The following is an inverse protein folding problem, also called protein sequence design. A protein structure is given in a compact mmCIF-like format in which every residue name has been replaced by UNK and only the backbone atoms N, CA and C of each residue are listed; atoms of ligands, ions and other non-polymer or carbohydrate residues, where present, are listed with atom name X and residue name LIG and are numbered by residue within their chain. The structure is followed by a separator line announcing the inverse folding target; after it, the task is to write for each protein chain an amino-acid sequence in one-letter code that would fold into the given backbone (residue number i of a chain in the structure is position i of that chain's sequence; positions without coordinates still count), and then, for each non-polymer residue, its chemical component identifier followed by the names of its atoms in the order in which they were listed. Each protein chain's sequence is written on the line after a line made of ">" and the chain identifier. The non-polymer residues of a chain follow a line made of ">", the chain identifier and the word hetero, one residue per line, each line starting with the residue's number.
data_IF_664177405555
#
_entry.id   IF_664177405555
#
_cell.length_a   1.000
_cell.length_b   1.000
_cell.length_c   1.000
_cell.angle_alpha   90.00
_cell.angle_beta   90.00
_cell.angle_gamma   90.00
#
_symmetry.space_group_name_H-M   'P 1'
#
loop_
_entity.id
_entity.type
_entity.pdbx_description
1 polymer ?
#
# COMPACT_ATOMS: atom_id res chain seq x y z
N UNK A 1 -86.11 12.91 22.09
CA UNK A 1 -85.85 11.20 22.60
C UNK A 1 -86.80 10.85 22.36
N UNK A 2 -87.15 9.79 21.20
CA UNK A 2 -87.70 8.68 20.88
C UNK A 2 -87.80 7.38 20.63
N UNK A 3 -88.83 6.70 21.54
CA UNK A 3 -89.21 5.81 20.38
C UNK A 3 -88.46 4.47 21.94
N UNK A 4 -88.84 3.34 22.07
CA UNK A 4 -90.37 2.91 22.40
C UNK A 4 -89.93 1.39 23.21
N UNK A 5 -90.55 1.21 24.28
CA UNK A 5 -91.60 0.03 24.36
C UNK A 5 -91.95 -1.33 23.96
N UNK A 6 -92.02 -2.65 24.26
CA UNK A 6 -92.81 -2.64 25.58
C UNK A 6 -92.12 -4.32 25.88
N UNK A 7 -92.36 -4.97 26.97
CA UNK A 7 -92.25 -6.56 27.22
C UNK A 7 -92.93 -7.40 27.11
N UNK A 8 -92.43 -8.62 26.64
CA UNK A 8 -93.01 -10.30 26.94
C UNK A 8 -94.55 -10.47 26.48
N UNK A 9 -94.83 -11.70 25.89
CA UNK A 9 -95.83 -13.11 26.49
C UNK A 9 -95.13 -14.28 25.84
N UNK A 10 -95.28 -15.20 26.74
CA UNK A 10 -94.65 -17.02 26.45
C UNK A 10 -95.77 -17.69 25.75
N UNK A 11 -94.72 -18.59 24.97
CA UNK A 11 -94.73 -19.74 24.03
C UNK A 11 -96.04 -20.49 23.92
N UNK A 12 -95.84 -20.97 22.58
CA UNK A 12 -96.80 -22.20 22.36
C UNK A 12 -95.97 -22.99 21.51
N UNK A 13 -95.95 -24.20 21.35
CA UNK A 13 -94.84 -25.38 21.22
C UNK A 13 -94.58 -25.53 19.19
N UNK A 14 -93.82 -25.83 18.67
CA UNK A 14 -93.67 -26.69 17.48
C UNK A 14 -93.15 -27.89 17.74
N UNK A 15 -93.71 -29.04 17.21
CA UNK A 15 -93.46 -29.99 16.85
C UNK A 15 -92.07 -30.62 16.77
N UNK A 16 -91.46 -31.85 17.52
CA UNK A 16 -90.06 -32.64 16.86
C UNK A 16 -90.10 -32.96 15.74
N UNK A 17 -89.56 -33.10 14.77
CA UNK A 17 -89.59 -34.21 13.37
C UNK A 17 -88.15 -34.59 14.15
N UNK A 18 -87.95 -35.89 14.57
CA UNK A 18 -86.84 -36.95 14.28
C UNK A 18 -85.95 -37.33 13.54
N UNK A 19 -85.10 -37.19 13.25
CA UNK A 19 -84.07 -37.32 12.46
C UNK A 19 -82.87 -38.62 13.39
N UNK A 20 -82.76 -39.39 13.05
CA UNK A 20 -81.71 -41.07 13.23
C UNK A 20 -80.73 -39.94 14.19
N UNK A 21 -80.15 -40.99 15.03
CA UNK A 21 -78.75 -40.46 15.51
C UNK A 21 -77.70 -41.09 14.90
N UNK A 22 -76.77 -39.66 14.41
CA UNK A 22 -75.26 -39.97 13.95
C UNK A 22 -74.15 -40.49 15.22
N UNK A 23 -73.70 -41.45 14.92
CA UNK A 23 -72.48 -42.18 15.61
C UNK A 23 -71.78 -41.17 16.38
N UNK A 24 -71.56 -41.50 18.27
CA UNK A 24 -70.04 -40.57 18.92
C UNK A 24 -68.71 -41.22 18.10
N UNK A 25 -68.15 -40.89 17.47
CA UNK A 25 -66.60 -41.14 17.16
C UNK A 25 -66.45 -40.39 15.73
N UNK A 26 -66.51 -39.21 15.03
CA UNK A 26 -65.28 -38.84 14.18
C UNK A 26 -64.03 -38.15 14.93
N UNK A 27 -63.14 -38.83 14.30
CA UNK A 27 -61.71 -37.87 14.93
C UNK A 27 -61.94 -36.11 14.60
N UNK A 28 -61.89 -35.65 15.69
CA UNK A 28 -61.41 -34.05 15.52
C UNK A 28 -60.17 -33.70 14.30
N UNK A 29 -60.73 -33.33 13.03
CA UNK A 29 -59.44 -33.15 12.28
C UNK A 29 -58.38 -32.58 13.28
N UNK A 30 -57.36 -33.46 13.64
CA UNK A 30 -56.59 -32.84 14.07
C UNK A 30 -55.48 -31.61 13.09
N UNK A 31 -55.35 -30.41 13.52
CA UNK A 31 -55.20 -29.39 12.81
C UNK A 31 -53.36 -29.62 12.45
N UNK A 32 -53.29 -30.05 11.17
CA UNK A 32 -52.18 -30.40 10.07
C UNK A 32 -50.88 -28.92 10.43
N UNK A 33 -50.32 -29.02 11.53
CA UNK A 33 -49.38 -28.34 11.69
C UNK A 33 -48.44 -27.78 10.38
N UNK A 34 -49.04 -26.61 9.86
CA UNK A 34 -48.66 -25.97 8.99
C UNK A 34 -47.45 -25.94 8.60
N UNK A 35 -46.46 -26.45 7.49
CA UNK A 35 -45.23 -26.09 7.73
C UNK A 35 -44.50 -24.75 8.24
N UNK A 36 -43.99 -24.45 9.04
CA UNK A 36 -43.37 -23.51 9.60
C UNK A 36 -41.85 -23.27 8.61
N UNK A 37 -41.88 -22.12 7.75
CA UNK A 37 -41.03 -22.57 7.25
C UNK A 37 -39.57 -22.47 7.27
N UNK A 38 -39.06 -23.26 6.54
CA UNK A 38 -37.55 -23.86 6.85
C UNK A 38 -36.66 -22.43 7.46
N UNK A 39 -36.03 -22.58 7.67
CA UNK A 39 -35.43 -21.47 8.75
C UNK A 39 -34.39 -21.08 7.92
N UNK A 40 -34.22 -20.11 7.41
CA UNK A 40 -33.92 -19.35 6.31
C UNK A 40 -32.48 -18.49 6.80
N UNK A 41 -31.40 -18.52 6.31
CA UNK A 41 -30.04 -17.98 6.33
C UNK A 41 -30.55 -16.52 6.40
N UNK A 42 -29.86 -15.58 7.53
CA UNK A 42 -30.41 -14.09 7.27
C UNK A 42 -28.70 -13.74 6.84
N UNK A 43 -28.71 -12.38 6.04
CA UNK A 43 -27.31 -11.87 5.57
C UNK A 43 -27.53 -10.73 6.32
N UNK A 44 -26.16 -10.50 6.88
CA UNK A 44 -25.75 -9.20 7.72
C UNK A 44 -24.63 -8.33 6.96
N UNK A 45 -24.97 -6.90 7.23
CA UNK A 45 -23.86 -6.26 6.45
C UNK A 45 -24.12 -5.12 6.98
N UNK A 46 -22.86 -3.72 5.67
CA UNK A 46 -23.29 -3.04 5.58
C UNK A 46 -22.07 -2.20 4.71
N UNK A 47 -21.33 -1.66 5.61
CA UNK A 47 -20.20 -0.43 4.81
C UNK A 47 -18.93 -0.24 6.04
N UNK A 48 -17.46 -0.76 6.14
CA UNK A 48 -16.36 -0.41 6.81
C UNK A 48 -15.78 1.22 5.84
N UNK A 49 -15.44 1.70 6.50
CA UNK A 49 -14.75 3.21 5.72
C UNK A 49 -13.37 3.75 6.62
N UNK A 50 -12.99 4.44 5.29
CA UNK A 50 -12.06 4.87 5.94
C UNK A 50 -12.74 6.45 6.70
N UNK A 51 -12.52 6.26 8.19
CA UNK A 51 -13.11 7.64 8.54
C UNK A 51 -11.95 8.48 8.34
N UNK A 52 -11.96 9.81 7.83
CA UNK A 52 -10.78 10.22 7.62
C UNK A 52 -10.54 11.43 8.92
N UNK A 53 -11.41 11.76 9.57
CA UNK A 53 -11.28 12.88 10.78
C UNK A 53 -11.53 11.95 12.47
N UNK A 54 -11.55 10.70 12.21
CA UNK A 54 -11.67 10.09 13.18
C UNK A 54 -12.80 9.98 14.15
N UNK A 55 -13.72 10.84 13.69
CA UNK A 55 -15.10 11.48 14.26
C UNK A 55 -16.08 9.70 14.58
N UNK A 56 -16.27 8.90 13.73
CA UNK A 56 -16.94 8.10 13.93
C UNK A 56 -18.60 7.91 13.90
N UNK A 57 -18.26 9.19 12.38
CA UNK A 57 -19.56 9.07 11.77
C UNK A 57 -19.12 9.28 10.16
N UNK A 58 -19.88 8.46 9.08
CA UNK A 58 -19.91 8.60 7.98
C UNK A 58 -20.27 9.74 7.41
N UNK A 59 -18.81 10.70 6.80
CA UNK A 59 -18.96 11.50 5.99
C UNK A 59 -18.97 11.59 5.00
N UNK A 60 -19.51 12.61 3.74
CA UNK A 60 -19.70 12.40 2.96
C UNK A 60 -17.82 13.01 2.65
N UNK A 61 -17.31 12.15 0.89
CA UNK A 61 -15.80 12.41 0.69
C UNK A 61 -15.20 11.40 1.71
N UNK A 62 -15.88 10.36 2.52
CA UNK A 62 -14.87 9.48 3.06
C UNK A 62 -15.20 8.39 2.68
N UNK A 63 -14.23 7.16 2.15
CA UNK A 63 -14.44 6.38 1.22
C UNK A 63 -14.55 5.02 2.14
N UNK A 64 -14.88 4.26 1.38
CA UNK A 64 -15.24 2.30 1.90
C UNK A 64 -13.66 1.94 1.66
N UNK A 65 -13.33 1.45 2.78
CA UNK A 65 -12.41 0.40 2.96
C UNK A 65 -12.20 -0.70 2.31
N UNK A 66 -11.42 -1.26 1.31
CA UNK A 66 -11.65 -2.65 0.85
C UNK A 66 -10.48 -3.44 1.92
N UNK A 67 -10.77 -4.99 1.46
CA UNK A 67 -9.98 -5.96 2.04
C UNK A 67 -10.54 -6.01 3.75
N UNK A 68 -11.05 -5.58 4.21
CA UNK A 68 -11.04 -5.57 5.83
C UNK A 68 -11.87 -7.07 5.66
N UNK A 69 -11.09 -7.55 6.66
CA UNK A 69 -11.67 -8.98 7.27
C UNK A 69 -12.85 -8.52 8.18
N UNK A 70 -14.50 -8.97 7.95
CA UNK A 70 -15.71 -9.18 8.65
C UNK A 70 -15.70 -10.82 9.11
N UNK A 71 -16.39 -10.56 10.30
CA UNK A 71 -16.58 -11.99 10.89
C UNK A 71 -17.92 -12.28 11.74
N UNK A 72 -18.47 -13.40 11.81
CA UNK A 72 -19.86 -13.43 12.43
C UNK A 72 -19.53 -14.60 13.07
N UNK A 73 -20.11 -14.27 14.66
CA UNK A 73 -19.57 -14.77 15.76
C UNK A 73 -21.25 -15.38 16.53
N UNK A 74 -20.85 -16.51 17.26
CA UNK A 74 -21.91 -16.89 18.55
C UNK A 74 -21.73 -15.89 19.56
N UNK A 75 -22.93 -15.69 20.18
CA UNK A 75 -22.24 -14.21 21.20
C UNK A 75 -21.70 -14.28 22.74
N UNK A 76 -21.16 -15.97 22.92
CA UNK A 76 -20.33 -16.08 23.79
C UNK A 76 -18.94 -15.93 22.87
N UNK A 77 -18.83 -16.03 21.65
CA UNK A 77 -17.30 -15.91 20.88
C UNK A 77 -16.54 -17.30 20.89
N UNK A 78 -17.28 -18.44 21.39
CA UNK A 78 -16.54 -19.21 21.13
C UNK A 78 -17.01 -20.34 19.86
N UNK A 79 -17.36 -19.58 18.76
CA UNK A 79 -17.66 -19.91 17.38
C UNK A 79 -17.47 -19.08 16.22
N UNK A 80 -16.81 -19.40 15.47
CA UNK A 80 -16.79 -18.73 14.05
C UNK A 80 -18.03 -19.22 13.27
N UNK A 81 -18.85 -18.61 12.29
CA UNK A 81 -19.91 -19.05 12.23
C UNK A 81 -19.96 -18.81 10.25
N UNK A 82 -19.47 -17.74 10.02
CA UNK A 82 -18.87 -16.70 8.70
C UNK A 82 -17.67 -15.68 8.57
N UNK A 83 -17.34 -15.41 7.62
CA UNK A 83 -16.32 -14.35 7.48
C UNK A 83 -16.03 -14.46 5.86
N UNK A 84 -16.23 -12.80 5.53
CA UNK A 84 -16.17 -11.67 4.64
C UNK A 84 -15.19 -11.01 4.30
N UNK A 85 -14.76 -10.49 3.29
CA UNK A 85 -13.88 -9.19 3.43
C UNK A 85 -14.71 -8.45 2.37
N UNK A 86 -14.34 -7.02 2.51
CA UNK A 86 -14.66 -6.27 1.94
C UNK A 86 -14.14 -5.70 0.69
N UNK A 87 -15.54 -5.59 -0.08
CA UNK A 87 -15.04 -5.02 -1.87
C UNK A 87 -14.67 -3.79 -1.84
N UNK A 88 -13.98 -3.14 -2.97
CA UNK A 88 -13.29 -2.41 -3.40
C UNK A 88 -14.17 -0.65 -3.05
N UNK A 89 -15.62 -1.17 -2.58
CA UNK A 89 -16.34 -0.21 -2.21
C UNK A 89 -16.68 -0.32 -0.49
N UNK A 90 -15.55 -1.11 0.00
CA UNK A 90 -16.40 -1.48 1.46
C UNK A 90 -17.65 -2.10 2.37
N UNK A 91 -17.90 -2.16 1.10
CA UNK A 91 -19.51 -3.42 1.92
C UNK A 91 -18.81 -4.69 1.65
N UNK A 92 -19.87 -5.38 2.94
CA UNK A 92 -19.57 -6.69 3.05
C UNK A 92 -20.90 -7.37 3.28
N UNK A 93 -20.38 -8.63 2.90
CA UNK A 93 -22.00 -9.62 3.98
C UNK A 93 -21.62 -10.76 4.35
N UNK A 94 -21.84 -11.17 5.67
CA UNK A 94 -21.81 -12.10 5.93
C UNK A 94 -23.36 -12.82 6.55
N UNK A 95 -23.49 -13.96 6.43
CA UNK A 95 -24.61 -15.03 7.08
C UNK A 95 -25.01 -15.65 8.15
N UNK A 96 -25.82 -15.49 8.58
CA UNK A 96 -26.16 -16.31 9.65
C UNK A 96 -27.24 -17.18 9.61
N UNK A 97 -26.81 -18.62 9.59
CA UNK A 97 -27.38 -20.04 9.16
C UNK A 97 -28.95 -19.78 9.96
N UNK A 98 -29.25 -19.14 11.05
CA UNK A 98 -30.63 -19.09 11.55
C UNK A 98 -30.79 -17.66 11.99
N UNK A 99 -32.24 -17.48 12.30
CA UNK A 99 -32.44 -15.96 13.53
C UNK A 99 -32.11 -16.85 15.07
N UNK A 100 -31.59 -15.52 15.68
CA UNK A 100 -30.86 -15.91 17.19
C UNK A 100 -29.93 -14.99 17.45
N UNK A 101 -28.84 -15.15 18.21
CA UNK A 101 -28.06 -13.95 19.04
C UNK A 101 -26.88 -13.45 18.62
N UNK A 102 -26.29 -12.93 17.80
CA UNK A 102 -24.90 -12.83 17.05
C UNK A 102 -24.26 -11.62 17.49
N UNK A 103 -23.01 -11.48 17.01
CA UNK A 103 -21.80 -10.38 17.76
C UNK A 103 -21.30 -10.40 16.03
N UNK A 104 -21.07 -9.44 15.37
CA UNK A 104 -20.11 -9.33 14.07
C UNK A 104 -19.06 -8.58 14.83
N UNK A 105 -17.64 -9.39 14.11
CA UNK A 105 -16.22 -8.63 14.35
C UNK A 105 -15.53 -8.16 13.41
N UNK A 106 -15.06 -7.17 13.28
CA UNK A 106 -13.91 -6.45 12.22
C UNK A 106 -12.57 -6.30 12.76
N UNK A 107 -12.08 -7.24 12.21
CA UNK A 107 -10.72 -7.34 12.04
C UNK A 107 -9.60 -6.25 11.45
N UNK A 108 -9.34 -6.01 12.72
CA UNK A 108 -8.64 -3.93 12.53
C UNK A 108 -7.44 -4.46 11.58
N UNK A 109 -7.19 -3.59 10.47
CA UNK A 109 -6.15 -3.68 9.63
C UNK A 109 -5.42 -3.18 10.44
N UNK A 110 -3.76 -3.67 9.88
CA UNK A 110 -2.17 -3.33 10.68
C UNK A 110 -2.36 -1.96 10.31
N UNK A 111 -1.85 -1.24 11.58
CA UNK A 111 -1.61 0.47 11.60
C UNK A 111 -3.08 1.17 11.78
N UNK A 112 -4.01 0.26 11.53
CA UNK A 112 -5.44 1.23 11.77
C UNK A 112 -5.78 1.26 13.17
N UNK A 113 -6.91 1.93 13.50
CA UNK A 113 -7.21 2.38 14.75
C UNK A 113 -9.00 2.57 13.99
N UNK A 114 -9.95 1.36 15.60
CA UNK A 114 -11.08 1.71 14.92
C UNK A 114 -11.46 3.56 15.47
N UNK A 115 -12.39 4.20 15.11
CA UNK A 115 -12.86 5.58 15.78
C UNK A 115 -14.36 5.36 16.45
N UNK A 116 -14.43 5.90 16.79
CA UNK A 116 -15.54 6.37 17.92
C UNK A 116 -17.13 5.78 17.54
N UNK A 117 -17.45 4.80 19.05
CA UNK A 117 -18.39 4.14 18.39
C UNK A 117 -19.99 4.81 19.03
N UNK A 118 -20.93 4.65 18.36
CA UNK A 118 -22.28 5.20 18.40
C UNK A 118 -22.26 6.57 18.40
N UNK A 119 -21.58 7.59 17.71
CA UNK A 119 -21.63 8.70 17.59
C UNK A 119 -22.40 9.36 16.54
N UNK A 120 -22.70 10.44 17.04
CA UNK A 120 -24.19 11.49 16.35
C UNK A 120 -25.64 11.03 16.99
N UNK A 121 -26.62 11.12 16.33
CA UNK A 121 -27.87 11.13 16.06
C UNK A 121 -28.63 9.61 15.71
N UNK A 122 -27.81 9.40 14.44
CA UNK A 122 -28.52 8.42 13.60
C UNK A 122 -27.73 7.32 13.19
N UNK A 123 -28.07 6.49 13.91
CA UNK A 123 -27.46 4.99 14.00
C UNK A 123 -26.96 4.40 12.94
N UNK A 124 -27.74 5.15 11.39
CA UNK A 124 -27.11 4.11 9.97
C UNK A 124 -26.14 4.89 9.60
N UNK A 125 -25.60 5.39 10.36
CA UNK A 125 -24.39 6.76 9.51
C UNK A 125 -22.85 6.91 10.76
N UNK A 126 -23.13 6.14 11.95
CA UNK A 126 -21.84 5.83 12.87
C UNK A 126 -21.33 4.24 12.96
N UNK A 127 -20.39 4.20 13.77
CA UNK A 127 -19.58 2.55 14.11
C UNK A 127 -19.84 2.05 14.86
N UNK A 128 -20.32 1.24 14.75
CA UNK A 128 -21.00 -0.16 15.64
C UNK A 128 -19.84 -1.23 16.39
N UNK A 129 -18.62 -0.58 16.46
CA UNK A 129 -17.55 -1.63 16.84
C UNK A 129 -17.29 -0.73 18.25
N UNK A 130 -17.08 -1.71 19.17
CA UNK A 130 -16.04 -1.68 20.55
C UNK A 130 -14.83 -1.42 20.09
N UNK A 131 -14.40 -0.11 20.42
CA UNK A 131 -13.22 0.14 20.46
C UNK A 131 -11.51 -0.36 21.53
N UNK A 132 -12.02 -1.16 22.37
CA UNK A 132 -11.48 -1.21 24.02
C UNK A 132 -12.01 -2.60 24.40
N UNK A 133 -11.19 -3.35 25.35
CA UNK A 133 -11.57 -3.93 26.29
C UNK A 133 -11.76 -5.19 25.76
N UNK A 134 -12.77 -6.14 26.52
CA UNK A 134 -12.54 -7.61 26.11
C UNK A 134 -13.55 -7.97 25.29
N UNK A 135 -14.35 -7.27 24.34
CA UNK A 135 -15.01 -6.43 23.08
C UNK A 135 -14.62 -6.01 22.26
N UNK A 136 -13.30 -6.07 22.15
CA UNK A 136 -12.27 -5.00 21.01
C UNK A 136 -12.56 -6.04 19.46
N UNK A 137 -13.24 -4.58 18.78
CA UNK A 137 -13.19 -5.32 17.65
C UNK A 137 -14.76 -5.57 17.38
N UNK A 138 -15.40 -6.24 18.19
CA UNK A 138 -16.70 -6.76 17.94
C UNK A 138 -18.00 -5.85 18.35
N UNK A 139 -19.17 -5.57 17.63
CA UNK A 139 -20.16 -5.30 18.01
C UNK A 139 -20.83 -5.54 19.37
N UNK A 140 -21.99 -5.03 19.86
CA UNK A 140 -22.84 -5.72 21.14
C UNK A 140 -23.43 -6.81 20.94
N UNK A 141 -23.96 -7.66 21.59
CA UNK A 141 -25.00 -8.63 21.17
C UNK A 141 -26.27 -8.64 20.23
N UNK A 142 -26.68 -8.44 18.90
CA UNK A 142 -27.67 -8.48 18.48
C UNK A 142 -28.67 -9.69 18.38
N UNK A 143 -30.08 -9.65 18.12
CA UNK A 143 -30.78 -10.61 17.57
C UNK A 143 -31.30 -10.23 16.96
N UNK A 144 -31.66 -11.52 16.09
CA UNK A 144 -32.22 -11.95 14.29
C UNK A 144 -33.55 -11.76 14.70
N UNK A 145 -34.86 -11.66 14.57
CA UNK A 145 -35.94 -12.20 14.97
C UNK A 145 -35.87 -12.77 13.80
N UNK A 146 -37.03 -14.00 14.11
CA UNK A 146 -37.68 -14.96 13.08
C UNK A 146 -38.22 -14.12 11.66
N UNK A 147 -38.60 -13.12 11.40
CA UNK A 147 -38.82 -12.44 10.39
C UNK A 147 -38.17 -11.61 9.52
N UNK A 148 -36.67 -11.91 9.99
CA UNK A 148 -35.39 -10.90 9.31
C UNK A 148 -35.09 -11.69 8.41
N UNK A 149 -34.47 -11.52 6.71
CA UNK A 149 -33.86 -12.21 6.43
C UNK A 149 -32.51 -11.28 5.66
N UNK A 150 -32.41 -10.02 5.67
CA UNK A 150 -31.30 -9.04 5.66
C UNK A 150 -31.12 -7.98 6.80
N UNK A 151 -30.16 -7.77 7.31
CA UNK A 151 -29.89 -6.57 7.86
C UNK A 151 -28.63 -5.75 7.24
N UNK A 152 -28.79 -4.23 7.23
CA UNK A 152 -27.77 -3.36 6.60
C UNK A 152 -27.21 -2.34 7.64
N UNK A 153 -27.56 -2.80 8.96
CA UNK A 153 -26.79 -1.30 9.72
C UNK A 153 -25.62 -2.09 10.78
N UNK A 154 -24.90 -2.27 10.05
CA UNK A 154 -23.72 -2.72 11.14
C UNK A 154 -22.15 -2.70 10.24
N UNK A 155 -22.17 -1.46 10.98
CA UNK A 155 -20.84 -0.25 10.28
C UNK A 155 -19.95 -0.05 11.19
N UNK A 156 -19.07 0.08 10.28
CA UNK A 156 -17.45 0.45 11.44
C UNK A 156 -16.48 1.62 10.26
N UNK A 157 -16.15 2.47 11.14
CA UNK A 157 -15.21 3.73 11.06
C UNK A 157 -13.83 3.11 11.32
N UNK A 158 -12.89 3.23 10.54
CA UNK A 158 -11.46 2.70 10.54
C UNK A 158 -10.42 3.95 10.43
N UNK A 159 -9.64 5.00 11.22
CA UNK A 159 -9.24 5.62 10.81
C UNK A 159 -7.56 4.82 10.81
N UNK A 160 -7.03 4.97 9.71
CA UNK A 160 -5.88 4.59 8.99
C UNK A 160 -4.72 5.91 8.97
N UNK A 161 -4.31 5.97 10.23
CA UNK A 161 -2.81 6.92 9.66
C UNK A 161 -1.83 6.95 8.07
N UNK A 162 -2.65 7.51 7.46
CA UNK A 162 -1.19 7.59 6.28
C UNK A 162 0.23 7.85 7.03
N UNK A 163 0.99 6.73 7.03
CA UNK A 163 2.30 7.02 6.67
C UNK A 163 2.44 7.25 5.55
N UNK A 164 2.65 8.72 5.03
CA UNK A 164 3.32 8.78 3.52
C UNK A 164 4.08 7.88 2.51
N UNK A 165 3.30 7.01 2.36
CA UNK A 165 3.86 5.86 1.24
C UNK A 165 4.64 7.00 0.25
N UNK A 166 5.66 7.38 -0.01
CA UNK A 166 6.06 8.11 -1.17
C UNK A 166 5.85 7.25 -2.82
N UNK A 167 4.55 8.16 -2.92
CA UNK A 167 3.38 7.91 -3.89
C UNK A 167 4.58 8.24 -5.38
N UNK A 168 5.81 8.65 -5.28
CA UNK A 168 6.74 8.85 -6.24
C UNK A 168 7.77 7.74 -6.06
N UNK A 169 7.71 6.39 -7.25
CA UNK A 169 8.99 6.16 -7.83
C UNK A 169 10.20 7.33 -7.72
N UNK A 170 11.13 7.36 -6.92
CA UNK A 170 12.30 8.37 -6.63
C UNK A 170 12.41 8.49 -7.49
N UNK A 171 12.07 9.33 -8.72
CA UNK A 171 12.98 10.32 -10.03
C UNK A 171 13.99 10.63 -9.46
N UNK A 172 15.04 9.79 -10.24
CA UNK A 172 16.86 9.57 -10.19
C UNK A 172 16.98 10.80 -10.23
N UNK A 173 17.57 12.05 -9.12
CA UNK A 173 17.83 13.37 -9.70
C UNK A 173 19.24 13.36 -10.09
N UNK A 174 19.32 13.35 -11.55
CA UNK A 174 20.58 13.41 -12.05
C UNK A 174 21.50 14.72 -11.84
N UNK A 175 22.45 14.37 -11.02
CA UNK A 175 23.60 15.30 -10.60
C UNK A 175 24.77 15.36 -11.50
N UNK A 176 25.67 16.40 -11.75
CA UNK A 176 27.02 16.26 -12.46
C UNK A 176 27.21 17.16 -14.08
N UNK A 177 28.03 17.62 -14.40
CA UNK A 177 28.14 18.05 -15.82
C UNK A 177 29.71 17.38 -16.16
N UNK A 178 30.80 18.08 -15.84
CA UNK A 178 32.34 18.45 -16.26
C UNK A 178 33.42 18.32 -15.38
N UNK A 179 34.43 17.56 -15.47
CA UNK A 179 35.52 17.59 -14.58
C UNK A 179 36.50 17.97 -16.11
N UNK A 180 37.37 18.89 -15.71
CA UNK A 180 38.21 19.62 -17.19
C UNK A 180 39.74 19.91 -16.72
N UNK A 181 40.60 19.75 -17.02
CA UNK A 181 42.05 20.34 -17.01
C UNK A 181 42.01 22.03 -17.31
N UNK A 182 41.75 22.57 -15.78
CA UNK A 182 42.23 23.55 -16.46
C UNK A 182 43.86 24.27 -16.67
N UNK A 183 44.08 24.62 -17.75
CA UNK A 183 45.27 24.76 -18.23
C UNK A 183 45.84 25.66 -17.98
N UNK A 184 45.13 27.10 -18.00
CA UNK A 184 45.17 28.46 -17.84
C UNK A 184 45.50 29.01 -16.30
N UNK A 185 44.55 28.10 -15.06
CA UNK A 185 44.78 28.14 -13.81
C UNK A 185 43.15 29.43 -13.56
N UNK A 186 42.54 29.58 -14.59
CA UNK A 186 41.56 31.08 -14.46
C UNK A 186 40.46 30.35 -13.71
N UNK A 187 39.99 29.15 -14.01
CA UNK A 187 38.78 28.38 -13.17
C UNK A 187 37.68 28.55 -13.78
N UNK A 188 37.71 28.84 -15.24
CA UNK A 188 36.16 29.13 -16.34
C UNK A 188 37.02 27.97 -17.45
N UNK A 189 35.67 26.85 -17.60
CA UNK A 189 35.47 25.94 -18.42
C UNK A 189 36.08 27.00 -19.90
N UNK A 190 36.98 26.62 -20.55
CA UNK A 190 37.13 27.41 -22.36
C UNK A 190 37.31 26.53 -22.83
N UNK A 191 36.95 26.93 -24.64
CA UNK A 191 37.37 25.61 -25.86
C UNK A 191 39.00 25.27 -26.08
N UNK A 192 39.18 24.55 -25.42
CA UNK A 192 40.92 24.17 -25.86
C UNK A 192 41.02 23.33 -24.14
N UNK A 193 40.13 23.05 -23.12
CA UNK A 193 40.69 22.91 -22.36
C UNK A 193 39.97 21.34 -22.29
N UNK A 194 40.53 19.95 -22.13
CA UNK A 194 39.83 19.04 -22.26
C UNK A 194 39.36 18.40 -20.72
N UNK A 195 37.95 17.22 -21.50
CA UNK A 195 38.06 16.50 -20.28
C UNK A 195 38.63 15.61 -19.43
N UNK A 196 38.58 15.26 -18.13
CA UNK A 196 39.54 14.35 -17.58
C UNK A 196 38.81 13.00 -17.41
N UNK A 197 39.00 12.37 -17.88
CA UNK A 197 38.24 10.48 -17.63
C UNK A 197 39.19 10.44 -16.39
N UNK A 198 38.61 9.00 -15.46
CA UNK A 198 39.15 8.33 -14.30
C UNK A 198 38.48 9.12 -13.32
N UNK A 199 38.28 10.11 -12.91
CA UNK A 199 38.12 10.63 -11.76
C UNK A 199 36.65 10.65 -10.84
N UNK A 200 37.54 10.33 -9.81
CA UNK A 200 36.05 10.07 -8.38
C UNK A 200 35.14 10.76 -8.37
N UNK A 201 34.05 10.97 -8.47
CA UNK A 201 33.12 12.00 -7.91
C UNK A 201 32.15 11.35 -6.96
N UNK A 202 31.56 12.06 -5.57
CA UNK A 202 30.96 11.22 -4.76
C UNK A 202 29.86 12.39 -4.23
N UNK A 203 28.78 11.55 -4.28
CA UNK A 203 27.62 12.40 -3.48
C UNK A 203 27.48 12.54 -1.85
N UNK A 204 27.69 13.48 -0.93
CA UNK A 204 27.23 13.17 0.69
C UNK A 204 26.27 13.86 1.03
N UNK A 205 26.03 13.68 2.41
CA UNK A 205 24.58 14.10 3.41
C UNK A 205 25.81 15.72 3.21
N UNK A 206 24.67 16.40 3.79
CA UNK A 206 25.18 18.07 4.26
C UNK A 206 26.12 17.55 5.31
N UNK A 207 26.27 17.08 6.06
CA UNK A 207 27.01 16.81 7.29
C UNK A 207 28.27 15.81 7.20
N UNK A 208 28.60 15.60 5.64
CA UNK A 208 29.88 14.49 5.55
C UNK A 208 30.34 13.27 6.41
N UNK A 209 28.74 12.60 6.78
CA UNK A 209 29.16 11.22 7.49
C UNK A 209 28.67 10.17 6.79
N UNK A 210 27.78 10.41 5.84
CA UNK A 210 27.18 9.52 4.97
C UNK A 210 27.69 9.50 3.35
N UNK A 211 28.47 8.46 3.05
CA UNK A 211 28.46 8.58 1.06
C UNK A 211 27.17 7.97 0.75
N UNK A 212 26.35 8.46 -0.30
CA UNK A 212 25.09 8.30 -0.87
C UNK A 212 25.80 7.31 -2.62
N UNK A 213 26.17 8.26 -3.15
CA UNK A 213 26.14 7.72 -4.34
C UNK A 213 28.45 7.77 -4.81
N UNK A 214 28.63 7.45 -5.61
CA UNK A 214 29.94 7.40 -6.53
C UNK A 214 30.21 7.05 -8.08
N UNK A 215 30.66 7.90 -8.46
CA UNK A 215 31.09 7.56 -10.20
C UNK A 215 32.30 8.22 -10.39
N UNK A 216 32.47 7.86 -11.90
CA UNK A 216 33.96 8.24 -12.19
C UNK A 216 33.68 8.79 -13.73
N UNK A 217 34.09 9.73 -13.59
CA UNK A 217 34.15 10.66 -15.08
C UNK A 217 34.80 9.85 -16.37
N UNK A 218 34.04 9.91 -17.35
CA UNK A 218 34.24 9.08 -18.23
C UNK A 218 35.21 9.59 -19.75
N UNK A 219 36.36 9.37 -20.22
CA UNK A 219 37.15 9.65 -21.26
C UNK A 219 37.03 11.25 -21.39
N UNK A 220 35.61 11.75 -21.57
CA UNK A 220 35.48 13.06 -21.87
C UNK A 220 35.15 14.00 -20.70
N UNK A 221 35.79 13.81 -19.59
CA UNK A 221 35.62 14.57 -18.15
C UNK A 221 34.05 14.45 -17.93
N UNK A 222 32.79 13.47 -18.76
CA UNK A 222 31.88 13.59 -18.29
C UNK A 222 31.16 13.24 -16.79
N UNK A 223 30.41 13.50 -16.26
CA UNK A 223 30.33 12.32 -15.00
C UNK A 223 28.66 12.81 -14.12
N UNK A 224 27.74 11.70 -13.81
CA UNK A 224 27.00 11.32 -13.41
C UNK A 224 26.08 11.09 -12.11
N UNK A 225 25.58 11.61 -11.54
CA UNK A 225 25.48 11.07 -9.62
C UNK A 225 23.51 11.20 -9.70
N UNK A 226 23.24 10.25 -8.92
CA UNK A 226 21.84 9.97 -8.67
C UNK A 226 21.95 10.72 -7.48
N UNK A 227 20.72 11.02 -7.20
CA UNK A 227 20.37 11.80 -5.34
C UNK A 227 19.31 10.96 -5.04
N UNK A 228 19.01 10.40 -4.09
CA UNK A 228 17.96 9.34 -3.71
C UNK A 228 16.76 10.07 -3.82
N UNK A 229 17.07 11.47 -3.26
CA UNK A 229 15.74 12.52 -2.72
C UNK A 229 15.93 13.74 -2.54
N UNK A 230 15.24 14.97 -3.00
CA UNK A 230 15.34 16.08 -2.80
C UNK A 230 15.88 16.51 -1.41
N UNK A 231 16.65 17.31 -0.79
CA UNK A 231 17.12 17.65 0.76
C UNK A 231 18.93 18.46 0.05
N UNK A 232 19.59 18.33 1.41
CA UNK A 232 21.04 18.68 1.36
C UNK A 232 22.02 17.97 1.22
N UNK A 233 23.19 18.37 0.15
CA UNK A 233 23.95 17.44 -0.14
C UNK A 233 25.11 18.48 -0.45
N UNK A 234 26.70 17.59 -0.50
CA UNK A 234 27.72 17.80 -1.19
C UNK A 234 27.82 17.20 -1.97
N UNK A 235 28.89 17.57 -3.15
CA UNK A 235 29.37 16.41 -3.81
C UNK A 235 30.96 16.77 -3.84
N UNK A 236 31.92 15.47 -3.84
CA UNK A 236 33.06 15.33 -3.42
C UNK A 236 33.70 15.23 -4.77
N UNK A 237 34.61 15.52 -5.15
CA UNK A 237 35.92 15.07 -5.83
C UNK A 237 36.81 14.81 -5.31
N UNK A 238 37.34 13.68 -5.79
CA UNK A 238 38.14 13.37 -5.44
C UNK A 238 39.82 13.81 -6.59
N UNK A 239 40.56 14.44 -5.69
CA UNK A 239 41.67 14.89 -6.87
C UNK A 239 42.94 13.93 -6.98
N UNK A 240 42.65 14.00 -8.38
CA UNK A 240 44.29 12.75 -8.87
C UNK A 240 45.30 12.77 -7.89
N UNK A 241 46.25 11.91 -7.68
CA UNK A 241 47.71 12.17 -7.45
C UNK A 241 48.42 13.55 -8.09
N UNK A 242 48.73 14.73 -7.13
CA UNK A 242 49.28 15.74 -7.86
C UNK A 242 48.38 16.69 -8.33
N UNK A 243 47.36 16.61 -8.77
CA UNK A 243 46.23 17.40 -9.00
C UNK A 243 45.89 18.68 -7.81
N UNK A 244 45.58 19.53 -7.91
CA UNK A 244 44.78 20.75 -7.62
C UNK A 244 43.54 21.63 -8.28
N UNK A 245 42.52 21.37 -7.21
CA UNK A 245 41.64 22.27 -7.78
C UNK A 245 41.88 23.85 -8.37
N UNK A 246 40.99 24.47 -9.40
CA UNK A 246 40.99 25.38 -9.51
C UNK A 246 40.26 26.54 -8.99
N UNK A 247 40.36 27.73 -9.54
CA UNK A 247 39.87 29.13 -8.69
C UNK A 247 38.06 28.63 -9.21
N UNK A 248 37.19 28.62 -7.58
CA UNK A 248 35.90 28.33 -7.67
C UNK A 248 35.08 29.69 -8.33
N UNK A 249 33.92 29.34 -8.54
CA UNK A 249 33.04 30.71 -8.70
C UNK A 249 33.45 31.71 -10.14
N UNK A 250 34.34 31.33 -11.01
CA UNK A 250 34.80 32.55 -11.54
C UNK A 250 33.96 32.32 -13.31
N UNK A 251 33.16 33.49 -13.95
CA UNK A 251 32.80 33.59 -14.85
C UNK A 251 31.22 32.87 -14.38
N UNK A 252 30.66 32.22 -15.63
CA UNK A 252 29.01 31.82 -15.39
C UNK A 252 29.00 30.26 -14.85
N UNK A 253 28.00 30.49 -13.78
CA UNK A 253 27.35 29.22 -12.72
C UNK A 253 27.20 27.76 -13.84
N UNK A 254 27.69 27.70 -14.98
CA UNK A 254 27.50 26.35 -15.76
C UNK A 254 28.80 26.56 -16.67
N UNK A 255 30.10 27.06 -16.30
CA UNK A 255 31.24 26.91 -16.96
C UNK A 255 32.80 27.30 -15.88
N UNK A 256 31.74 27.21 -14.51
CA UNK A 256 33.12 27.54 -13.48
C UNK A 256 33.00 26.24 -12.80
N UNK A 257 34.43 26.58 -11.66
CA UNK A 257 34.41 25.39 -10.83
C UNK A 257 33.45 25.46 -9.83
N UNK A 258 33.03 24.16 -9.18
CA UNK A 258 32.07 24.67 -8.05
C UNK A 258 32.99 23.73 -6.10
N UNK A 259 33.90 23.53 -6.76
CA UNK A 259 34.76 22.95 -5.77
C UNK A 259 35.49 23.73 -5.15
N UNK A 260 35.83 23.71 -4.06
CA UNK A 260 36.44 24.34 -2.62
C UNK A 260 37.87 23.78 -3.08
N UNK A 261 38.38 24.85 -3.31
CA UNK A 261 40.15 25.20 -3.52
C UNK A 261 40.84 24.57 -2.20
N UNK A 262 40.16 25.42 -1.22
CA UNK A 262 40.99 25.73 0.32
C UNK A 262 40.73 25.19 1.57
N UNK A 263 40.68 25.47 2.50
CA UNK A 263 40.23 25.31 3.86
C UNK A 263 39.54 23.30 4.12
N UNK A 264 38.47 24.02 5.35
CA UNK A 264 38.18 22.45 5.75
C UNK A 264 37.14 21.48 4.64
N UNK A 265 36.67 22.20 3.73
CA UNK A 265 35.69 21.87 2.83
C UNK A 265 36.38 21.75 1.50
N UNK A 266 38.01 21.30 1.38
CA UNK A 266 38.60 21.32 0.04
C UNK A 266 38.11 19.98 -0.88
N UNK A 267 37.95 19.91 -2.22
CA UNK A 267 37.66 19.17 -2.84
C UNK A 267 35.93 18.79 -2.76
N UNK A 268 35.09 19.82 -1.88
CA UNK A 268 33.92 19.37 -1.97
C UNK A 268 32.96 20.93 -2.57
N UNK A 269 31.90 20.69 -2.75
CA UNK A 269 31.12 21.68 -2.88
C UNK A 269 30.64 21.93 -1.72
N UNK A 270 30.46 23.52 -1.68
CA UNK A 270 29.03 24.06 -0.78
C UNK A 270 27.77 22.69 -0.48
N UNK A 271 27.16 23.42 1.39
CA UNK A 271 26.17 22.62 0.81
C UNK A 271 25.03 22.72 -0.65
N UNK A 272 24.33 22.64 -1.07
CA UNK A 272 23.29 22.65 -2.02
C UNK A 272 22.08 22.57 -1.89
N UNK A 273 20.81 22.72 -1.93
CA UNK A 273 19.54 22.09 -1.68
C UNK A 273 19.05 21.68 -3.46
N UNK A 274 18.52 20.77 -3.24
CA UNK A 274 17.60 20.02 -4.10
C UNK A 274 16.38 20.69 -3.85
N UNK A 275 15.74 21.13 -4.60
CA UNK A 275 13.77 21.23 -4.75
C UNK A 275 13.15 19.99 -4.68
N UNK A 276 12.16 19.76 -4.43
CA UNK A 276 11.25 18.75 -4.49
C UNK A 276 10.47 18.00 -6.14
N UNK A 277 10.80 19.91 -6.91
CA UNK A 277 10.49 19.86 -8.00
C UNK A 277 11.74 19.42 -9.13
N UNK A 278 13.34 19.51 -8.52
CA UNK A 278 14.21 19.67 -9.40
C UNK A 278 14.27 17.85 -9.90
N UNK A 279 14.72 17.70 -11.09
CA UNK A 279 14.99 16.47 -11.85
C UNK A 279 16.27 16.42 -12.09
N UNK A 280 16.94 17.15 -12.39
CA UNK A 280 18.81 17.28 -12.60
C UNK A 280 19.23 18.93 -12.26
N UNK A 281 20.36 18.65 -11.71
CA UNK A 281 21.33 19.70 -11.79
C UNK A 281 22.54 19.77 -12.70
N UNK A 282 23.17 20.25 -13.69
CA UNK A 282 23.80 20.07 -14.92
C UNK A 282 24.58 20.94 -14.60
N UNK A 283 24.97 21.77 -14.09
CA UNK A 283 25.70 23.19 -13.53
C UNK A 283 26.96 22.79 -12.37
N UNK A 284 27.44 21.55 -12.24
CA UNK A 284 27.97 21.20 -11.43
C UNK A 284 29.34 20.45 -12.00
N UNK A 285 30.25 21.25 -11.95
CA UNK A 285 31.63 21.23 -12.72
C UNK A 285 33.36 21.58 -11.54
N UNK A 286 34.00 20.82 -11.99
CA UNK A 286 35.19 20.58 -11.55
C UNK A 286 36.59 20.94 -12.36
N UNK A 287 37.06 22.20 -12.21
CA UNK A 287 38.50 22.34 -12.57
C UNK A 287 39.41 21.82 -11.63
N UNK A 288 40.89 21.26 -12.70
CA UNK A 288 41.33 20.68 -11.91
C UNK A 288 43.05 21.23 -12.95
N UNK A 289 43.74 21.58 -12.19
CA UNK A 289 45.15 21.53 -12.52
C UNK A 289 46.62 20.39 -11.83
N UNK A 290 47.66 20.51 -12.83
CA UNK A 290 48.76 19.69 -12.95
C UNK A 290 47.87 17.97 -13.00
N UNK A 291 47.24 17.76 -13.47
CA UNK A 291 46.92 16.75 -13.96
C UNK A 291 47.54 15.81 -14.23
N UNK A 292 48.16 15.04 -13.97
CA UNK A 292 49.14 13.93 -14.51
C UNK A 292 48.51 13.17 -15.53
N UNK A 293 49.10 12.69 -16.43
CA UNK A 293 47.88 11.54 -17.38
C UNK A 293 48.14 10.38 -16.64
N UNK A 294 46.74 9.63 -15.76
CA UNK A 294 46.96 8.56 -15.20
C UNK A 294 47.55 7.47 -15.67
N UNK A 295 48.21 6.26 -15.42
CA UNK A 295 48.35 5.15 -15.85
C UNK A 295 47.84 4.45 -16.85
N UNK A 296 47.22 4.40 -17.72
CA UNK A 296 46.41 3.10 -18.11
C UNK A 296 46.22 1.70 -17.70
N UNK A 297 45.32 2.07 -16.97
CA UNK A 297 45.19 0.61 -16.06
C UNK A 297 45.71 -0.71 -16.92
N UNK A 298 46.66 -1.45 -17.29
CA UNK A 298 46.93 -2.51 -17.80
C UNK A 298 46.00 -3.64 -17.24
N UNK A 299 45.41 -3.94 -17.66
CA UNK A 299 44.25 -5.31 -18.26
C UNK A 299 45.10 -6.27 -17.37
N UNK A 300 45.40 -6.90 -16.52
CA UNK A 300 45.87 -7.98 -15.96
C UNK A 300 44.87 -8.89 -16.41
N UNK A 301 45.08 -9.76 -17.82
CA UNK A 301 44.45 -10.85 -17.98
C UNK A 301 44.18 -12.04 -17.10
N UNK A 302 42.84 -11.90 -16.20
CA UNK A 302 41.88 -12.97 -15.77
C UNK A 302 41.86 -13.92 -16.46
N UNK A 303 42.68 -15.14 -16.51
CA UNK A 303 42.57 -16.32 -16.79
C UNK A 303 41.62 -16.75 -16.66
N UNK A 304 40.73 -16.85 -18.02
CA UNK A 304 39.37 -17.67 -17.96
C UNK A 304 39.47 -18.73 -17.78
N UNK A 305 39.09 -19.60 -16.74
CA UNK A 305 38.99 -20.70 -16.83
C UNK A 305 37.97 -21.41 -17.31
N UNK A 306 38.95 -22.17 -17.90
CA UNK A 306 38.25 -22.97 -19.51
C UNK A 306 37.18 -23.76 -18.70
N UNK A 307 35.86 -23.82 -19.17
CA UNK A 307 34.78 -24.55 -18.55
C UNK A 307 35.26 -25.87 -18.99
N UNK A 308 35.24 -27.26 -18.01
CA UNK A 308 35.42 -28.77 -18.44
C UNK A 308 34.31 -29.35 -19.12
N UNK A 309 34.77 -29.74 -20.28
CA UNK A 309 33.66 -30.33 -21.51
C UNK A 309 33.62 -31.42 -20.87
N UNK A 310 32.51 -31.95 -20.39
CA UNK A 310 32.79 -33.54 -20.02
C UNK A 310 32.33 -34.12 -21.18
N UNK A 311 33.13 -35.07 -21.84
CA UNK A 311 32.74 -35.49 -23.50
C UNK A 311 32.38 -36.68 -23.46
N UNK A 312 31.00 -36.78 -23.85
CA UNK A 312 30.12 -37.74 -24.15
C UNK A 312 30.79 -38.74 -25.32
N UNK A 313 30.33 -40.22 -24.88
CA UNK A 313 31.27 -40.95 -25.98
C UNK A 313 30.53 -41.26 -27.39
N UNK A 314 30.94 -40.82 -28.12
CA UNK A 314 30.81 -41.15 -29.91
C UNK A 314 30.99 -42.45 -30.15
N UNK A 315 30.00 -42.91 -30.48
CA UNK A 315 30.04 -44.45 -31.28
C UNK A 315 31.11 -44.42 -32.88
N UNK A 316 32.01 -45.11 -32.79
CA UNK A 316 32.56 -45.38 -34.25
C UNK A 316 32.41 -46.25 -35.06
N UNK A 317 31.73 -45.74 -36.54
CA UNK A 317 31.80 -46.23 -37.30
C UNK A 317 33.21 -46.37 -38.40
N UNK A 318 33.38 -48.03 -38.45
CA UNK A 318 34.23 -47.77 -39.18
C UNK A 318 34.45 -48.36 -40.67
N UNK A 319 34.92 -47.23 -40.98
CA UNK A 319 35.22 -47.51 -42.81
C UNK A 319 36.70 -48.30 -42.69
N UNK A 320 36.97 -49.26 -43.35
CA UNK A 320 37.62 -49.74 -44.13
C UNK A 320 38.07 -49.13 -45.55
N UNK A 321 39.40 -48.80 -46.47
CA UNK A 321 39.39 -47.74 -47.34
C UNK A 321 40.21 -49.24 -48.25
N UNK A 322 39.47 -49.47 -49.40
CA UNK A 322 39.64 -50.45 -50.46
C UNK A 322 40.80 -50.38 -51.15
N UNK A 323 41.68 -51.37 -50.97
CA UNK A 323 43.06 -51.44 -51.64
C UNK A 323 42.73 -51.92 -53.38
N UNK A 324 43.85 -50.51 -53.80
CA UNK A 324 43.78 -50.78 -55.21
C UNK A 324 44.99 -51.87 -55.58
N UNK A 325 44.45 -53.10 -56.45
CA UNK A 325 44.85 -53.38 -57.74
C UNK A 325 44.02 -54.34 -57.64
#
# INVERSE_FOLDING_TARGET
>A
MLHQWPAAAPARALAIVATSPAAPNAPVPQATATPTRTPTPVNIGNFIWSDLNGNGIQNAGEPGLAGVTVQLWTPNKATLLDAATTDDQGKYTVTAPLPGDYRVRVVLPAGGVFTLKDQGVDDMVDSDINTAGGDFGFTEIFTLASNVISTTIFDAGIYLPTTPTPTRTPTPISLGNFIWHDLNGDGVQTAGEPGIGGVTVQLWNSAKTELLASATSNSGGIYLLIAPLAGDYRIRVVAPPGASFALKGQGAATLDSDINRVGADVGFTEIFTIGSNVISINSIDAGLLNVQPSPTPTETATSQATPTQTATPSTAKIYLPLAQR
#
